data_IF_520293759252
#
_entry.id   IF_520293759252
#
_cell.length_a   1.000
_cell.length_b   1.000
_cell.length_c   1.000
_cell.angle_alpha   90.00
_cell.angle_beta   90.00
_cell.angle_gamma   90.00
#
_symmetry.space_group_name_H-M   'P 1'
#
loop_
_entity.id
_entity.type
_entity.pdbx_description
1 polymer ?
#
# COMPACT_ATOMS: atom_id res chain seq x y z
N UNK A 1 -10.61 13.34 -8.17
CA UNK A 1 -10.03 12.10 -9.42
C UNK A 1 -10.09 10.74 -8.83
N UNK A 2 -9.54 10.22 -7.86
CA UNK A 2 -9.07 9.33 -8.12
C UNK A 2 -10.00 8.50 -7.09
N UNK A 3 -10.63 8.72 -5.87
CA UNK A 3 -11.78 8.32 -5.34
C UNK A 3 -13.19 7.80 -6.33
N UNK A 4 -13.21 8.81 -7.52
CA UNK A 4 -14.35 8.68 -8.29
C UNK A 4 -13.65 7.52 -9.33
N UNK A 5 -12.51 7.60 -9.72
CA UNK A 5 -12.22 6.10 -10.34
C UNK A 5 -12.39 5.23 -9.72
N UNK A 6 -12.05 4.97 -8.44
CA UNK A 6 -11.80 3.54 -7.25
C UNK A 6 -13.54 3.11 -6.90
N UNK A 7 -14.35 4.30 -7.01
CA UNK A 7 -15.92 3.81 -6.70
C UNK A 7 -16.28 3.55 -8.04
N UNK A 8 -15.84 3.86 -9.13
CA UNK A 8 -16.50 3.01 -10.43
C UNK A 8 -16.24 1.74 -10.98
N UNK A 9 -14.87 1.21 -10.19
CA UNK A 9 -14.28 0.05 -10.09
C UNK A 9 -14.59 -0.73 -9.20
N UNK A 10 -15.09 -0.32 -8.20
CA UNK A 10 -15.74 -1.60 -6.54
C UNK A 10 -16.30 -0.47 -5.38
N UNK A 11 -17.29 -1.08 -5.29
CA UNK A 11 -17.81 -0.42 -3.92
C UNK A 11 -16.58 0.25 -2.62
N UNK A 12 -16.50 1.41 -2.47
CA UNK A 12 -15.89 2.12 -1.43
C UNK A 12 -16.65 3.18 -0.74
N UNK A 13 -16.09 3.24 0.07
CA UNK A 13 -16.03 4.91 0.88
C UNK A 13 -14.98 5.11 1.39
N UNK A 14 -15.45 6.77 1.34
CA UNK A 14 -13.70 7.45 1.92
C UNK A 14 -13.91 8.90 2.01
N UNK A 15 -13.22 8.80 2.92
CA UNK A 15 -13.11 10.05 3.62
C UNK A 15 -11.67 10.94 3.28
N UNK A 16 -11.88 12.56 2.88
CA UNK A 16 -10.09 13.40 2.44
C UNK A 16 -9.70 13.83 3.91
N UNK A 17 -8.60 13.75 3.96
CA UNK A 17 -7.50 14.72 5.11
C UNK A 17 -6.35 15.38 4.76
N UNK A 18 -6.19 15.73 5.33
CA UNK A 18 -5.14 16.92 4.77
C UNK A 18 -5.72 17.92 3.23
N UNK A 19 -6.52 18.56 3.61
CA UNK A 19 -6.87 18.96 2.32
C UNK A 19 -7.11 18.36 0.83
N UNK A 20 -7.14 17.19 1.04
CA UNK A 20 -7.42 16.20 0.12
C UNK A 20 -6.12 15.58 -0.08
N UNK A 21 -4.66 15.79 0.51
CA UNK A 21 -3.33 14.89 0.22
C UNK A 21 -3.38 13.71 0.80
N UNK A 22 -4.38 13.33 1.67
CA UNK A 22 -4.93 11.80 1.93
C UNK A 22 -5.96 11.37 1.95
N UNK A 23 -6.16 10.34 1.35
CA UNK A 23 -7.82 9.54 0.66
C UNK A 23 -7.40 8.12 1.46
N UNK A 24 -8.25 8.66 3.06
CA UNK A 24 -8.59 7.16 3.22
C UNK A 24 -9.81 6.62 2.54
N UNK A 25 -9.48 5.19 2.50
CA UNK A 25 -11.18 4.13 1.69
C UNK A 25 -11.00 3.01 2.42
N UNK A 26 -12.14 2.89 3.01
CA UNK A 26 -12.95 1.40 3.53
C UNK A 26 -13.62 0.85 2.48
N UNK A 27 -13.28 -0.27 1.81
CA UNK A 27 -13.49 -1.38 1.26
C UNK A 27 -13.65 -2.91 1.55
N UNK A 28 -14.48 -3.25 1.10
CA UNK A 28 -14.82 -5.17 1.56
C UNK A 28 -13.40 -5.39 1.52
N UNK A 29 -13.23 -6.55 2.50
CA UNK A 29 -12.27 -7.39 2.90
C UNK A 29 -12.43 -8.77 2.33
N UNK A 30 -13.07 -9.11 0.99
CA UNK A 30 -13.24 -9.95 0.35
C UNK A 30 -11.75 -9.91 -0.51
N UNK A 31 -11.59 -11.12 -1.10
CA UNK A 31 -10.30 -11.26 -1.93
C UNK A 31 -8.73 -10.76 -1.74
N UNK A 32 -8.44 -10.00 -2.48
CA UNK A 32 -7.13 -9.09 -1.94
C UNK A 32 -7.75 -7.79 -1.82
N UNK A 33 -8.79 -7.13 -1.07
CA UNK A 33 -9.91 -6.36 -0.35
C UNK A 33 -9.21 -5.04 -1.76
N UNK A 34 -9.13 -5.32 -2.72
CA UNK A 34 -9.73 -4.05 -3.79
C UNK A 34 -8.24 -3.80 -4.16
N UNK A 35 -6.92 -4.09 -3.60
CA UNK A 35 -5.26 -3.95 -3.60
C UNK A 35 -4.93 -3.30 -5.04
N UNK A 36 -5.46 -4.61 -6.36
CA UNK A 36 -5.20 -4.10 -7.60
C UNK A 36 -5.85 -3.18 -8.59
N UNK A 37 -7.18 -3.11 -7.87
CA UNK A 37 -7.80 -2.06 -8.21
C UNK A 37 -7.72 -0.61 -7.86
N UNK A 38 -7.22 -0.31 -6.56
CA UNK A 38 -6.90 1.07 -6.01
C UNK A 38 -5.98 1.45 -6.75
N UNK A 39 -4.45 0.58 -6.61
CA UNK A 39 -3.26 0.49 -7.40
C UNK A 39 -2.97 0.75 -8.52
N UNK A 40 -3.78 0.38 -9.38
CA UNK A 40 -3.69 0.73 -10.73
C UNK A 40 -4.24 1.80 -10.93
N UNK A 41 -5.62 2.42 -10.36
CA UNK A 41 -6.22 3.58 -10.47
C UNK A 41 -5.24 4.89 -9.68
N UNK A 42 -4.53 4.58 -8.68
CA UNK A 42 -2.99 5.41 -8.69
C UNK A 42 -2.58 5.70 -9.95
N UNK A 43 -1.85 4.54 -10.51
CA UNK A 43 -1.01 4.90 -11.87
C UNK A 43 -1.13 5.73 -12.70
N UNK A 44 -2.38 6.58 -13.20
CA UNK A 44 -2.49 7.55 -13.59
C UNK A 44 -3.07 8.70 -12.92
N UNK A 45 -2.98 9.03 -11.46
CA UNK A 45 -3.32 10.17 -9.88
C UNK A 45 -2.16 10.22 -9.60
N UNK A 46 -1.01 9.17 -9.20
CA UNK A 46 0.03 9.56 -8.35
C UNK A 46 -0.04 9.00 -7.35
N UNK A 47 0.62 8.60 -6.06
CA UNK A 47 0.69 8.52 -4.70
C UNK A 47 0.89 7.21 -4.43
N UNK A 48 0.51 6.49 -3.37
CA UNK A 48 1.10 4.83 -2.76
C UNK A 48 -0.14 5.13 -1.43
N UNK A 49 -0.55 3.62 -2.08
CA UNK A 49 -1.51 2.78 -1.12
C UNK A 49 -1.02 2.05 -0.23
N UNK A 50 -1.39 2.34 1.30
CA UNK A 50 -1.26 1.63 2.38
C UNK A 50 -2.17 1.05 3.47
N UNK A 51 -2.05 -0.41 3.80
CA UNK A 51 -3.08 -1.60 3.68
C UNK A 51 -2.83 -1.01 5.34
N UNK A 52 -3.92 -0.19 5.97
CA UNK A 52 -3.74 -0.23 7.10
C UNK A 52 -4.76 -0.83 8.64
N UNK A 53 -5.68 -1.83 8.14
CA UNK A 53 -6.32 -2.27 8.71
C UNK A 53 -6.96 -3.77 7.71
N UNK A 54 -7.38 -4.66 7.88
CA UNK A 54 -7.51 -5.94 7.67
C UNK A 54 -7.98 -7.29 8.37
N UNK A 55 -8.38 -7.96 8.10
CA UNK A 55 -8.54 -9.30 8.04
C UNK A 55 -6.97 -10.22 8.26
N UNK A 56 -6.83 -10.58 9.20
CA UNK A 56 -5.10 -11.60 9.12
C UNK A 56 -5.04 -12.11 7.83
N UNK A 57 -5.82 -12.72 7.32
CA UNK A 57 -6.35 -13.33 5.89
C UNK A 57 -5.60 -12.24 4.63
N UNK A 58 -6.02 -11.31 4.81
CA UNK A 58 -6.01 -10.52 3.87
C UNK A 58 -4.52 -9.86 3.87
N UNK A 59 -4.31 -9.53 5.46
CA UNK A 59 -3.03 -9.19 5.75
C UNK A 59 -1.36 -10.07 5.36
N UNK A 60 -1.84 -11.66 5.45
CA UNK A 60 -0.74 -11.98 5.27
C UNK A 60 -0.90 -12.44 3.78
N UNK A 61 -1.84 -12.34 2.66
CA UNK A 61 -1.73 -12.48 1.26
C UNK A 61 -1.49 -11.21 0.83
N UNK A 62 -1.66 -9.56 0.78
CA UNK A 62 -2.05 -8.72 0.22
C UNK A 62 -0.52 -7.45 0.93
N UNK A 63 0.12 -7.12 0.28
CA UNK A 63 1.36 -6.26 0.71
C UNK A 63 0.83 -4.96 1.14
N UNK A 64 1.33 -4.69 2.36
CA UNK A 64 1.17 -3.36 2.77
C UNK A 64 1.57 -2.23 2.46
N UNK A 65 2.23 -2.46 1.64
CA UNK A 65 2.75 -1.03 1.40
C UNK A 65 2.85 -1.48 -0.51
N UNK A 66 2.82 0.26 -1.04
CA UNK A 66 2.15 0.83 -2.43
C UNK A 66 4.37 -0.32 -2.85
N UNK A 67 4.48 -1.11 -4.02
CA UNK A 67 5.21 -2.00 -3.89
C UNK A 67 5.93 -0.89 -4.97
N UNK A 68 7.54 -0.71 -4.54
CA UNK A 68 8.34 0.42 -4.74
C UNK A 68 9.04 -0.23 -6.65
N UNK A 69 9.56 0.82 -7.56
CA UNK A 69 9.99 0.83 -8.51
C UNK A 69 11.43 0.22 -8.00
N UNK A 70 11.93 -0.56 -9.31
CA UNK A 70 13.13 -1.50 -8.63
C UNK A 70 14.64 -0.12 -8.01
N UNK A 71 14.61 1.04 -8.67
CA UNK A 71 15.82 2.16 -8.41
C UNK A 71 15.30 2.17 -6.76
N UNK A 72 13.94 2.75 -6.04
CA UNK A 72 13.49 2.74 -4.91
C UNK A 72 13.93 1.40 -4.09
N UNK A 73 13.16 0.51 -4.63
CA UNK A 73 13.83 -1.01 -3.92
C UNK A 73 15.08 -0.81 -3.79
N UNK A 74 16.38 -0.54 -4.53
CA UNK A 74 17.69 -0.54 -4.24
C UNK A 74 17.86 0.25 -3.04
N UNK A 75 17.61 1.51 -2.75
CA UNK A 75 17.80 2.67 -1.91
C UNK A 75 17.24 2.00 -0.50
N UNK A 76 15.98 1.57 -0.56
CA UNK A 76 15.39 1.12 0.46
C UNK A 76 16.45 -0.17 1.50
N UNK A 77 16.72 -1.36 0.77
CA UNK A 77 18.18 -2.23 0.98
C UNK A 77 18.91 -1.90 1.52
N UNK A 78 19.11 -0.72 0.59
CA UNK A 78 21.02 -0.08 0.85
C UNK A 78 20.80 0.53 2.47
N UNK A 79 19.56 1.35 2.59
CA UNK A 79 19.41 1.82 3.85
C UNK A 79 19.01 0.98 5.04
N UNK A 80 18.54 -0.11 4.60
CA UNK A 80 18.43 -1.38 5.41
C UNK A 80 19.75 -1.97 6.09
N UNK A 81 20.04 -2.28 5.01
CA UNK A 81 21.55 -2.57 5.26
C UNK A 81 22.38 -1.84 6.55
N UNK A 82 22.23 -0.41 5.97
CA UNK A 82 23.57 -0.06 6.32
C UNK A 82 23.13 0.64 8.36
N UNK A 83 21.65 0.35 8.40
CA UNK A 83 21.40 0.27 9.85
C UNK A 83 20.92 -0.32 10.78
N UNK A 84 20.44 -1.61 9.74
CA UNK A 84 20.44 -2.93 10.53
C UNK A 84 21.09 -4.57 10.23
N UNK A 85 21.90 -4.32 9.74
CA UNK A 85 23.02 -5.23 9.16
C UNK A 85 22.63 -6.63 9.30
N UNK A 86 22.09 -7.00 10.83
CA UNK A 86 21.71 -7.96 11.29
C UNK A 86 20.56 -8.37 11.41
N UNK A 87 19.74 -7.65 10.29
CA UNK A 87 18.23 -7.75 10.15
C UNK A 87 17.70 -8.10 11.49
N UNK A 88 17.56 -7.50 12.61
CA UNK A 88 17.03 -7.45 13.64
C UNK A 88 15.55 -6.68 14.04
N UNK A 89 15.58 -5.70 13.08
CA UNK A 89 14.43 -4.50 13.45
C UNK A 89 13.37 -5.18 12.20
N UNK A 90 11.87 -5.29 12.69
CA UNK A 90 10.84 -5.63 12.34
C UNK A 90 11.15 -6.90 10.86
N UNK A 91 11.53 -7.77 11.14
CA UNK A 91 12.16 -8.96 10.00
C UNK A 91 10.50 -9.60 9.53
N UNK A 92 10.53 -9.60 8.13
CA UNK A 92 9.71 -9.63 7.22
C UNK A 92 8.78 -9.00 7.25
N UNK A 93 8.86 -7.84 7.89
CA UNK A 93 8.09 -6.64 8.04
C UNK A 93 8.45 -5.37 6.37
N UNK A 94 7.76 -4.23 6.73
CA UNK A 94 7.63 -3.28 5.23
C UNK A 94 7.35 -4.18 4.23
N UNK A 95 8.89 -4.02 3.51
CA UNK A 95 8.82 -4.90 1.99
C UNK A 95 9.44 -6.27 2.41
N UNK A 96 8.86 -7.35 1.88
CA UNK A 96 9.21 -8.92 1.93
C UNK A 96 10.58 -8.83 1.35
N UNK A 97 11.09 -8.15 0.29
CA UNK A 97 12.69 -7.89 -0.02
C UNK A 97 13.68 -7.40 0.35
N UNK A 98 13.61 -6.76 2.08
CA UNK A 98 14.03 -5.63 2.36
C UNK A 98 14.09 -6.71 3.80
#
# INVERSE_FOLDING_TARGET
ALAAAIGRAMPARWFYDWGGGLVWLAVASEGDAGAEAIRSALGQHGGHATLIRAPDAVRAAVPVFQPLSQPLMRVTQGIKTAHDPAGVFNPGRMYAEV
#
